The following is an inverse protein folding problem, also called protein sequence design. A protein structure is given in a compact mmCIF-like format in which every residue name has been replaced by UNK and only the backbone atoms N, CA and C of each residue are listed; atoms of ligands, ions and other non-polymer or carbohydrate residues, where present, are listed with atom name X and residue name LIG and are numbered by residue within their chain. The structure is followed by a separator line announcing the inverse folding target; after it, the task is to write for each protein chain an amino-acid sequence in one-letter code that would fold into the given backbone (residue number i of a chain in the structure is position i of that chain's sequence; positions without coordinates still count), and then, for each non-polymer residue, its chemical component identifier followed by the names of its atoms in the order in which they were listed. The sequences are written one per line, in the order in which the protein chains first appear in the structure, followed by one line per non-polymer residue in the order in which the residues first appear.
data_IF_508890652641
#
_entry.id   IF_508890652641
#
_cell.length_a   1.000
_cell.length_b   1.000
_cell.length_c   1.000
_cell.angle_alpha   90.00
_cell.angle_beta   90.00
_cell.angle_gamma   90.00
#
_symmetry.space_group_name_H-M   'P 1'
#
loop_
_entity.id
_entity.type
_entity.pdbx_description
1 polymer ?
#
# COMPACT_ATOMS: atom_id res chain seq x y z
N UNK A 1 -8.60 -0.12 18.49
CA UNK A 1 -9.25 -0.47 17.38
C UNK A 1 -9.24 -1.62 17.26
N UNK A 2 -9.99 -2.69 17.06
CA UNK A 2 -9.87 -4.11 16.52
C UNK A 2 -10.03 -4.17 15.03
N UNK A 3 -8.89 -4.65 14.30
CA UNK A 3 -8.87 -4.55 12.86
C UNK A 3 -8.56 -5.96 12.18
N UNK A 4 -9.17 -6.30 11.30
CA UNK A 4 -9.20 -7.62 10.67
C UNK A 4 -8.27 -7.46 9.79
N UNK A 5 -7.30 -8.09 8.95
CA UNK A 5 -6.39 -7.62 7.91
C UNK A 5 -6.03 -8.93 7.17
N UNK A 6 -6.28 -8.52 5.60
CA UNK A 6 -6.47 -9.91 4.74
C UNK A 6 -5.22 -9.39 3.60
N UNK A 7 -4.92 -10.74 3.15
CA UNK A 7 -3.82 -10.42 1.92
C UNK A 7 -4.29 -11.30 0.62
N UNK A 8 -4.22 -10.82 -0.33
CA UNK A 8 -4.64 -11.69 -1.46
C UNK A 8 -3.32 -12.13 -2.38
N UNK A 9 -2.66 -13.37 -2.68
CA UNK A 9 -1.25 -14.00 -2.91
C UNK A 9 -2.14 -14.22 -4.12
N UNK A 10 -1.07 -13.18 -5.68
CA UNK A 10 -1.53 -13.44 -6.73
C UNK A 10 -1.70 -15.28 -7.03
N UNK A 11 -2.31 -15.39 -7.69
CA UNK A 11 -2.98 -17.15 -8.24
C UNK A 11 -2.65 -18.09 -6.97
N UNK A 12 -2.60 -17.46 -6.00
CA UNK A 12 -2.38 -18.50 -4.51
C UNK A 12 -3.85 -18.36 -3.81
N UNK A 13 -3.54 -17.67 -2.65
CA UNK A 13 -4.78 -18.31 -1.72
C UNK A 13 -4.45 -16.67 -0.92
N UNK A 14 -6.00 -16.49 -0.12
CA UNK A 14 -6.62 -15.72 -0.01
C UNK A 14 -6.28 -15.88 1.55
N UNK A 15 -6.20 -15.08 2.62
CA UNK A 15 -6.05 -15.27 4.15
C UNK A 15 -6.48 -14.13 4.77
N UNK A 16 -6.95 -13.89 6.37
CA UNK A 16 -7.02 -13.31 7.10
C UNK A 16 -7.21 -13.37 8.20
N UNK A 17 -6.46 -12.43 9.53
CA UNK A 17 -6.52 -12.85 10.54
C UNK A 17 -7.17 -11.12 11.29
N UNK A 18 -7.40 -11.94 12.68
CA UNK A 18 -8.59 -10.67 13.03
C UNK A 18 -6.94 -10.55 14.54
N UNK A 19 -7.33 -9.20 14.04
CA UNK A 19 -6.36 -8.89 15.96
C UNK A 19 -4.46 -9.50 15.81
N UNK A 20 -4.43 -10.22 15.05
CA UNK A 20 -3.54 -10.93 14.65
C UNK A 20 -2.21 -11.18 13.23
N UNK A 21 -1.33 -9.58 13.18
CA UNK A 21 -0.63 -9.74 12.01
C UNK A 21 0.86 -10.65 12.13
N UNK A 22 1.00 -10.79 13.23
CA UNK A 22 2.03 -11.35 13.40
C UNK A 22 1.81 -13.19 13.15
N UNK A 23 0.49 -13.80 13.18
CA UNK A 23 0.23 -15.17 12.38
C UNK A 23 0.51 -14.77 10.96
N UNK A 24 0.09 -13.70 10.43
CA UNK A 24 -0.52 -13.49 9.51
C UNK A 24 0.23 -13.58 8.17
N UNK A 25 1.53 -12.47 8.57
CA UNK A 25 2.48 -12.84 8.39
C UNK A 25 3.83 -13.97 8.35
N UNK A 26 3.83 -14.56 9.30
CA UNK A 26 3.96 -16.04 9.25
C UNK A 26 3.71 -16.59 7.97
N UNK A 27 2.33 -16.50 8.07
CA UNK A 27 1.49 -17.54 7.27
C UNK A 27 1.54 -17.25 5.63
N UNK A 28 1.66 -15.83 5.41
CA UNK A 28 2.38 -15.56 4.19
C UNK A 28 3.53 -15.85 4.05
N UNK A 29 4.92 -15.74 4.88
CA UNK A 29 6.27 -16.12 4.95
C UNK A 29 6.19 -17.78 4.42
N UNK A 30 5.15 -18.49 4.63
CA UNK A 30 5.02 -20.03 4.14
C UNK A 30 4.79 -20.48 3.29
N UNK A 31 4.33 -19.47 1.99
CA UNK A 31 3.35 -19.70 1.18
C UNK A 31 4.73 -19.99 -0.13
N UNK A 32 4.85 -20.41 -1.29
CA UNK A 32 5.65 -20.25 -2.26
C UNK A 32 5.51 -18.77 -2.98
N UNK A 33 6.59 -17.88 -2.27
CA UNK A 33 6.40 -16.67 -3.02
C UNK A 33 7.52 -16.66 -4.13
N UNK A 34 7.62 -15.11 -5.02
CA UNK A 34 8.69 -14.60 -6.02
C UNK A 34 9.38 -14.44 -5.24
N UNK A 35 10.89 -14.26 -5.69
CA UNK A 35 12.31 -13.89 -5.65
C UNK A 35 11.56 -12.24 -5.19
N UNK A 36 11.13 -12.16 -5.93
CA UNK A 36 10.52 -10.23 -6.01
C UNK A 36 8.99 -10.20 -5.68
N UNK A 37 8.87 -9.99 -5.01
CA UNK A 37 7.16 -9.76 -4.21
C UNK A 37 7.18 -8.34 -4.83
N UNK A 38 5.53 -8.13 -5.28
CA UNK A 38 5.19 -7.09 -5.32
C UNK A 38 3.95 -6.60 -4.22
N UNK A 39 4.21 -5.51 -3.25
CA UNK A 39 3.23 -5.55 -2.47
C UNK A 39 2.02 -4.29 -2.53
N UNK A 40 1.00 -4.48 -2.92
CA UNK A 40 0.05 -3.27 -3.26
C UNK A 40 -0.68 -3.01 -1.89
N UNK A 41 -0.54 -1.82 -1.51
CA UNK A 41 -1.14 -1.56 0.06
C UNK A 41 -2.19 -0.08 -0.09
N UNK A 42 -2.99 0.15 1.09
CA UNK A 42 -3.07 1.30 0.81
C UNK A 42 -2.99 2.94 1.40
N UNK A 43 -1.68 2.39 1.46
CA UNK A 43 -0.94 3.51 2.11
C UNK A 43 -1.36 3.89 3.95
N UNK A 44 -1.98 2.46 4.49
CA UNK A 44 -2.06 2.99 6.28
C UNK A 44 -0.96 2.26 6.97
N UNK A 45 -0.56 3.07 7.98
CA UNK A 45 0.84 2.67 8.98
C UNK A 45 0.43 0.83 9.39
N UNK A 46 -0.82 0.10 9.50
CA UNK A 46 -0.97 -1.26 9.68
C UNK A 46 -0.58 -1.88 8.48
N UNK A 47 -0.73 -1.47 7.37
CA UNK A 47 -0.37 -1.90 5.92
C UNK A 47 1.08 -1.99 5.62
N UNK A 48 2.05 -0.79 6.11
CA UNK A 48 3.62 -1.26 5.51
C UNK A 48 3.74 -1.76 7.04
N UNK A 49 3.31 -1.85 8.05
CA UNK A 49 4.38 -2.65 9.17
C UNK A 49 3.84 -4.02 8.85
N UNK A 50 2.73 -4.19 8.00
CA UNK A 50 2.53 -5.90 7.67
C UNK A 50 3.79 -6.39 6.86
N UNK A 51 3.81 -5.54 5.71
CA UNK A 51 5.11 -5.26 4.83
C UNK A 51 6.49 -5.71 4.57
N UNK A 52 7.08 -5.26 5.81
CA UNK A 52 8.34 -5.02 6.65
C UNK A 52 8.34 -6.24 6.98
N UNK A 53 8.00 -7.47 7.89
CA UNK A 53 8.41 -8.73 7.85
C UNK A 53 8.17 -9.86 6.71
N UNK A 54 7.40 -9.44 5.74
CA UNK A 54 7.15 -10.50 4.56
C UNK A 54 8.25 -10.61 3.83
N UNK A 55 8.93 -11.49 3.46
CA UNK A 55 9.89 -12.00 2.91
C UNK A 55 11.33 -10.68 2.65
N UNK A 56 12.54 -10.53 2.56
CA UNK A 56 13.59 -10.56 2.67
C UNK A 56 13.56 -8.95 2.20
N UNK A 57 14.54 -8.18 2.90
CA UNK A 57 14.57 -6.47 2.68
C UNK A 57 15.56 -6.81 1.13
N UNK A 58 14.84 -5.56 0.11
CA UNK A 58 15.33 -5.72 -1.18
C UNK A 58 14.49 -6.66 -2.36
N UNK A 59 14.13 -7.99 -1.92
CA UNK A 59 12.91 -8.42 -2.66
C UNK A 59 11.76 -8.02 -2.65
N UNK A 60 11.31 -7.24 -2.14
CA UNK A 60 10.43 -6.63 -1.83
C UNK A 60 9.54 -4.98 -2.71
N UNK A 61 9.13 -4.79 -3.41
CA UNK A 61 8.62 -3.99 -3.99
C UNK A 61 7.30 -3.49 -3.92
N UNK A 62 7.37 -2.24 -2.87
CA UNK A 62 6.01 -1.66 -2.07
C UNK A 62 5.47 -0.69 -3.25
N UNK A 63 4.07 -0.89 -3.44
CA UNK A 63 3.12 0.16 -4.37
C UNK A 63 2.13 0.28 -3.37
N UNK A 64 2.05 2.10 -3.47
CA UNK A 64 0.84 2.77 -3.03
C UNK A 64 -0.38 2.46 -4.13
N UNK A 65 -1.70 1.61 -3.41
CA UNK A 65 -2.69 1.73 -4.44
C UNK A 65 -3.50 2.79 -5.15
N UNK A 66 -3.46 3.09 -6.04
CA UNK A 66 -3.92 4.59 -6.84
C UNK A 66 -5.38 5.08 -6.56
N UNK A 67 -6.35 3.68 -6.32
CA UNK A 67 -7.59 4.11 -6.16
C UNK A 67 -7.81 5.02 -4.66
N UNK A 68 -6.92 4.14 -3.52
CA UNK A 68 -7.32 4.94 -1.91
C UNK A 68 -5.93 6.39 -2.13
N UNK A 69 -5.18 6.35 -2.75
CA UNK A 69 -4.42 7.79 -3.05
C UNK A 69 -5.53 8.56 -3.68
N UNK A 70 -6.20 8.55 -4.59
CA UNK A 70 -6.68 9.55 -5.74
C UNK A 70 -8.08 9.74 -4.52
N UNK A 71 -8.69 8.49 -4.08
CA UNK A 71 -9.65 8.80 -2.94
C UNK A 71 -9.29 9.49 -1.61
N UNK A 72 -8.04 9.56 -0.95
CA UNK A 72 -7.45 10.29 -0.24
C UNK A 72 -7.20 12.26 -0.56
N UNK A 73 -6.58 12.10 -1.71
CA UNK A 73 -6.90 13.30 -2.85
C UNK A 73 -7.61 14.05 -2.99
N UNK A 74 -8.71 13.39 -3.17
CA UNK A 74 -10.09 14.06 -3.07
C UNK A 74 -10.50 14.48 -1.74
N UNK A 75 -10.19 13.67 -0.23
CA UNK A 75 -10.97 14.14 0.73
C UNK A 75 -10.27 15.06 1.22
N UNK A 76 -8.58 15.95 0.85
CA UNK A 76 -7.67 16.97 0.94
C UNK A 76 -8.78 17.76 0.29
N UNK A 77 -9.10 17.74 -0.41
CA UNK A 77 -10.00 19.34 -0.87
C UNK A 77 -9.17 20.26 -1.58
N UNK A 78 -9.98 21.77 -1.40
CA UNK A 78 -9.34 22.74 -2.42
C UNK A 78 -9.70 22.79 -4.00
N UNK A 79 -9.12 23.68 -4.61
CA UNK A 79 -9.19 24.08 -5.88
C UNK A 79 -9.15 22.54 -6.96
N UNK A 80 -9.96 22.61 -7.65
CA UNK A 80 -10.03 21.44 -8.75
C UNK A 80 -8.66 21.32 -9.42
N UNK A 81 -8.25 22.56 -9.96
CA UNK A 81 -6.81 22.82 -10.86
C UNK A 81 -5.68 22.14 -10.23
N UNK A 82 -5.95 22.55 -8.74
CA UNK A 82 -4.84 22.47 -8.05
C UNK A 82 -4.76 20.50 -7.66
N UNK A 83 -6.19 20.02 -7.27
CA UNK A 83 -6.10 18.40 -7.38
C UNK A 83 -5.78 17.90 -8.58
N UNK A 84 -5.78 17.86 -9.80
CA UNK A 84 -5.65 17.76 -10.87
C UNK A 84 -4.22 17.83 -11.52
N UNK A 85 -3.54 18.76 -10.60
CA UNK A 85 -2.04 19.32 -10.44
C UNK A 85 -1.50 18.62 -9.71
N UNK A 86 -1.26 18.02 -8.77
CA UNK A 86 -1.32 17.01 -7.48
C UNK A 86 -1.61 15.69 -8.19
N UNK A 87 -2.39 15.21 -8.64
CA UNK A 87 -2.79 13.99 -9.48
C UNK A 87 -1.61 13.61 -10.55
N UNK A 88 -1.57 15.08 -11.74
CA UNK A 88 -0.92 14.37 -12.96
C UNK A 88 0.82 14.10 -12.02
N UNK A 89 1.14 14.89 -11.13
CA UNK A 89 2.91 14.96 -10.18
C UNK A 89 2.69 13.32 -9.72
N UNK A 90 1.96 12.66 -8.69
CA UNK A 90 1.42 11.68 -8.58
C UNK A 90 1.49 10.43 -9.78
N UNK A 91 0.77 10.82 -10.57
CA UNK A 91 1.11 9.79 -11.70
C UNK A 91 1.82 9.05 -12.69
N UNK A 92 2.70 10.46 -12.21
CA UNK A 92 4.17 10.71 -13.03
C UNK A 92 5.64 9.88 -11.69
N UNK A 93 4.77 9.62 -10.34
CA UNK A 93 5.80 8.92 -9.56
C UNK A 93 6.72 10.56 -9.04
N UNK A 94 6.24 11.77 -9.45
CA UNK A 94 6.72 12.84 -8.69
C UNK A 94 6.59 13.26 -7.34
N UNK A 95 6.79 12.78 -6.71
CA UNK A 95 5.80 12.82 -5.25
C UNK A 95 6.98 14.06 -4.39
N UNK A 96 8.02 14.47 -4.87
CA UNK A 96 8.22 16.23 -4.30
C UNK A 96 7.71 17.16 -4.92
N UNK A 97 7.15 17.31 -6.14
CA UNK A 97 6.57 18.20 -6.77
C UNK A 97 4.69 18.17 -6.68
N UNK A 98 4.19 16.70 -6.12
CA UNK A 98 3.32 16.58 -5.53
C UNK A 98 2.76 17.26 -4.37
N UNK A 99 3.69 17.13 -3.29
CA UNK A 99 3.73 17.86 -2.40
C UNK A 99 3.66 19.85 -2.19
N UNK A 100 5.20 19.75 -3.09
CA UNK A 100 4.91 21.37 -3.55
C UNK A 100 3.69 22.02 -3.81
N UNK A 101 3.00 21.41 -4.76
CA UNK A 101 1.73 21.88 -5.39
C UNK A 101 0.30 21.60 -4.23
N UNK A 102 0.76 21.06 -3.12
CA UNK A 102 -0.57 20.77 -2.35
C UNK A 102 -0.42 21.79 -1.27
N UNK A 103 0.53 22.04 -1.06
CA UNK A 103 0.69 23.55 0.15
C UNK A 103 0.08 24.72 -0.75
#
# INVERSE_FOLDING_TARGET
MARLQGVNLHQGCVSAFWQDNERLVEWVNQQPLASLLVCLGDGHDGIWNLFEPINRQGQRFEILDWYHLIENLGKVGGSQRRLDAVEACLWRGDVESALRVST
#
